data_IF_454797933185
#
_entry.id   IF_454797933185
#
_cell.length_a   1.000
_cell.length_b   1.000
_cell.length_c   1.000
_cell.angle_alpha   90.00
_cell.angle_beta   90.00
_cell.angle_gamma   90.00
#
_symmetry.space_group_name_H-M   'P 1'
#
loop_
_entity.id
_entity.type
_entity.pdbx_description
1 polymer ?
#
# COMPACT_ATOMS: atom_id res chain seq x y z
N UNK A 1 4.30 -3.60 -32.60
CA UNK A 1 4.26 -4.03 -31.50
C UNK A 1 3.36 -2.84 -30.87
N UNK A 2 2.00 -3.24 -30.00
CA UNK A 2 0.96 -2.78 -29.47
C UNK A 2 1.52 -1.55 -29.28
N UNK A 3 1.40 -0.12 -28.81
CA UNK A 3 1.32 0.97 -27.81
C UNK A 3 1.24 0.60 -26.37
N UNK A 4 0.34 0.13 -25.91
CA UNK A 4 -0.46 -0.86 -25.48
C UNK A 4 0.35 -1.55 -24.57
N UNK A 5 1.10 -2.72 -25.06
CA UNK A 5 2.25 -3.35 -24.39
C UNK A 5 3.51 -2.91 -23.62
N UNK A 6 3.89 -1.55 -24.78
CA UNK A 6 4.94 -0.76 -24.34
C UNK A 6 4.63 -0.12 -22.93
N UNK A 7 3.22 0.63 -22.94
CA UNK A 7 2.64 1.24 -21.72
C UNK A 7 3.05 0.46 -20.20
N UNK A 8 2.17 -1.09 -21.19
CA UNK A 8 2.06 -2.22 -19.73
C UNK A 8 3.26 -2.34 -19.23
N UNK A 9 4.61 -2.49 -20.18
CA UNK A 9 5.73 -2.55 -19.44
C UNK A 9 6.84 -1.47 -18.66
N UNK A 10 6.57 -0.13 -19.06
CA UNK A 10 6.74 0.57 -18.83
C UNK A 10 6.12 0.84 -17.25
N UNK A 11 4.75 0.45 -16.70
CA UNK A 11 4.35 0.83 -15.45
C UNK A 11 5.00 -0.55 -14.58
N UNK A 12 4.87 -1.65 -15.31
CA UNK A 12 5.48 -3.13 -14.27
C UNK A 12 6.47 -2.67 -14.02
N UNK A 13 7.49 -2.10 -15.11
CA UNK A 13 9.07 -1.49 -14.55
C UNK A 13 9.41 -0.80 -13.50
N UNK A 14 8.48 0.30 -13.52
CA UNK A 14 7.99 1.52 -12.29
C UNK A 14 7.70 0.65 -11.21
N UNK A 15 6.61 -0.01 -11.22
CA UNK A 15 6.27 -1.04 -9.92
C UNK A 15 7.60 -1.74 -9.37
N UNK A 16 7.96 -2.33 -9.50
CA UNK A 16 9.04 -3.79 -9.36
C UNK A 16 9.74 -2.67 -9.28
N UNK A 17 10.52 -1.28 -9.27
CA UNK A 17 11.44 -0.80 -8.89
C UNK A 17 11.06 -0.22 -7.68
N UNK A 18 9.72 0.40 -7.52
CA UNK A 18 9.25 0.93 -6.39
C UNK A 18 8.89 -0.49 -5.34
N UNK A 19 8.45 -1.59 -5.77
CA UNK A 19 8.23 -2.86 -4.62
C UNK A 19 10.02 -2.89 -4.26
N UNK A 20 10.61 -2.82 -5.17
CA UNK A 20 12.40 -3.37 -4.57
C UNK A 20 12.43 -2.23 -3.54
N UNK A 21 12.22 -0.49 -4.19
CA UNK A 21 13.07 0.12 -2.95
C UNK A 21 12.08 0.04 -1.75
N UNK A 22 10.62 -0.21 -1.94
CA UNK A 22 9.74 -0.54 -0.51
C UNK A 22 10.70 -1.95 0.38
N UNK A 23 10.98 -3.04 -0.30
CA UNK A 23 11.05 -3.87 0.46
C UNK A 23 12.86 -3.57 0.97
N UNK A 24 13.92 -3.10 0.03
CA UNK A 24 14.26 -2.81 0.83
C UNK A 24 14.29 -1.76 2.08
N UNK A 25 13.88 -0.84 2.04
CA UNK A 25 13.62 0.30 2.88
C UNK A 25 12.82 -0.62 4.33
N UNK A 26 12.03 -1.56 4.26
CA UNK A 26 11.70 -2.21 5.13
C UNK A 26 12.97 -3.45 5.43
N UNK A 27 13.84 -4.13 4.55
CA UNK A 27 14.76 -4.80 4.65
C UNK A 27 15.89 -4.20 5.89
N UNK A 28 16.13 -3.29 5.60
CA UNK A 28 16.89 -2.37 6.75
C UNK A 28 16.60 -2.58 8.00
N UNK A 29 15.49 -2.73 8.28
CA UNK A 29 14.52 -3.09 9.92
C UNK A 29 14.66 -4.53 10.43
N UNK A 30 15.18 -5.23 9.77
CA UNK A 30 15.63 -6.56 10.24
C UNK A 30 17.20 -6.75 11.02
N UNK A 31 18.62 -6.46 9.86
CA UNK A 31 19.45 -6.12 10.79
C UNK A 31 19.77 -5.33 11.82
N UNK A 32 18.90 -4.29 11.96
CA UNK A 32 19.02 -2.76 12.47
C UNK A 32 20.36 -2.34 13.56
N UNK A 33 20.52 -3.16 14.01
CA UNK A 33 21.37 -3.35 14.94
C UNK A 33 23.05 -3.34 14.47
N UNK A 34 22.93 -4.55 13.85
CA UNK A 34 24.32 -4.91 13.22
C UNK A 34 24.70 -3.69 11.53
N UNK A 35 23.67 -3.15 10.80
CA UNK A 35 23.65 -2.40 9.66
C UNK A 35 23.91 -1.14 10.59
N UNK A 36 23.91 -0.56 12.09
CA UNK A 36 24.12 0.84 12.44
C UNK A 36 25.65 0.90 12.78
N UNK A 37 25.92 -0.66 13.50
CA UNK A 37 27.33 -0.72 13.68
C UNK A 37 28.18 -0.29 12.66
N UNK A 38 27.98 -1.34 11.38
CA UNK A 38 28.70 -1.25 9.97
C UNK A 38 28.73 0.39 9.55
N UNK A 39 27.44 1.01 9.51
CA UNK A 39 27.52 2.50 9.23
C UNK A 39 28.07 3.58 9.59
N UNK A 40 28.40 2.94 11.25
CA UNK A 40 29.18 3.93 12.26
C UNK A 40 30.38 3.91 11.84
N UNK A 41 30.86 2.54 11.61
CA UNK A 41 32.63 2.58 11.27
C UNK A 41 33.08 3.05 9.78
N UNK A 42 31.33 2.72 8.87
CA UNK A 42 31.98 3.80 7.41
C UNK A 42 31.61 5.35 7.63
N UNK A 43 31.25 5.60 8.46
CA UNK A 43 30.94 7.41 8.53
C UNK A 43 31.98 7.87 9.62
N UNK A 44 32.70 7.08 10.12
CA UNK A 44 33.79 7.39 10.96
C UNK A 44 35.23 7.17 9.87
N UNK A 45 35.27 6.00 9.19
CA UNK A 45 36.10 6.29 8.09
C UNK A 45 36.23 6.82 6.79
N UNK A 46 35.20 7.58 6.81
CA UNK A 46 34.40 8.94 5.77
C UNK A 46 34.55 10.41 6.66
N UNK A 47 35.52 10.08 7.78
CA UNK A 47 36.11 11.63 8.59
C UNK A 47 34.71 12.26 8.81
N UNK A 48 33.10 12.36 8.35
CA UNK A 48 32.08 12.48 8.71
C UNK A 48 31.99 13.18 10.34
N UNK A 49 32.73 12.81 11.37
CA UNK A 49 32.94 13.26 12.45
C UNK A 49 33.23 15.03 12.30
N UNK A 50 34.21 14.93 11.48
CA UNK A 50 34.78 16.43 11.52
C UNK A 50 34.02 17.23 10.23
N UNK A 51 32.81 17.12 9.90
CA UNK A 51 32.16 17.61 8.86
C UNK A 51 30.68 18.25 9.38
N UNK A 52 30.17 16.94 10.14
CA UNK A 52 28.72 16.79 10.16
C UNK A 52 29.00 16.50 12.05
N UNK A 53 29.48 17.11 13.15
CA UNK A 53 29.53 15.99 14.30
C UNK A 53 28.23 16.08 14.88
N UNK A 54 26.95 16.66 15.00
CA UNK A 54 25.50 16.66 14.83
C UNK A 54 25.18 15.27 14.32
N UNK A 55 25.60 14.75 13.36
CA UNK A 55 24.73 13.84 12.94
C UNK A 55 25.59 12.66 13.51
N UNK A 56 27.10 12.49 13.69
CA UNK A 56 27.92 11.33 14.60
C UNK A 56 27.15 11.17 15.94
N UNK A 57 27.00 12.54 16.64
CA UNK A 57 26.71 12.45 17.65
C UNK A 57 25.44 11.49 18.20
N UNK A 58 23.96 11.99 17.14
CA UNK A 58 22.62 11.96 17.11
C UNK A 58 23.08 10.43 16.94
N UNK A 59 23.77 9.25 16.26
CA UNK A 59 23.79 7.90 15.26
C UNK A 59 25.02 7.50 16.86
N UNK A 60 25.70 7.92 17.60
CA UNK A 60 26.30 7.47 18.45
C UNK A 60 24.96 7.43 19.61
N UNK A 61 24.37 7.87 20.00
CA UNK A 61 22.80 8.05 20.87
C UNK A 61 22.29 7.22 20.49
N UNK A 62 21.75 6.75 19.08
CA UNK A 62 20.85 5.90 18.60
C UNK A 62 21.27 4.48 18.45
N UNK A 63 22.57 4.03 18.34
CA UNK A 63 23.10 3.14 18.31
C UNK A 63 23.52 2.65 20.03
N UNK A 64 23.88 3.63 20.91
CA UNK A 64 23.88 2.95 22.40
C UNK A 64 22.68 2.58 23.15
N UNK A 65 21.56 3.53 22.43
CA UNK A 65 20.26 2.99 22.70
C UNK A 65 19.43 1.39 22.49
N UNK A 66 20.02 1.54 21.03
CA UNK A 66 19.58 0.19 20.66
C UNK A 66 20.49 -1.06 20.99
N UNK A 67 21.58 -1.16 21.46
CA UNK A 67 22.70 -2.12 22.05
C UNK A 67 22.09 -2.11 23.20
N UNK A 68 21.80 -0.89 24.00
CA UNK A 68 21.17 -1.41 25.65
C UNK A 68 19.69 -1.97 25.53
N UNK A 69 19.26 -1.51 24.37
CA UNK A 69 17.83 -2.47 24.03
C UNK A 69 17.83 -4.08 23.80
N UNK A 70 18.25 -3.60 22.97
CA UNK A 70 19.14 -5.52 22.55
C UNK A 70 19.72 -6.62 23.23
N UNK A 71 20.64 -5.65 24.26
CA UNK A 71 20.96 -6.46 25.53
C UNK A 71 20.18 -6.41 26.75
N UNK A 72 19.24 -5.82 26.91
CA UNK A 72 18.56 -5.85 27.91
C UNK A 72 16.87 -6.05 27.76
N UNK A 73 16.78 -5.81 26.89
CA UNK A 73 15.46 -5.78 26.78
C UNK A 73 14.85 -6.27 25.09
N UNK A 74 15.17 -7.16 24.57
CA UNK A 74 15.35 -7.58 23.53
C UNK A 74 13.98 -7.84 22.68
N UNK A 75 12.83 -8.45 23.10
CA UNK A 75 11.49 -8.12 23.06
C UNK A 75 11.11 -6.80 22.58
N UNK A 76 11.81 -5.61 22.81
CA UNK A 76 11.30 -4.27 22.55
C UNK A 76 11.30 -4.60 20.69
N UNK A 77 12.85 -5.17 20.34
CA UNK A 77 13.19 -5.39 18.69
C UNK A 77 12.41 -6.26 18.12
N UNK A 78 11.30 -6.93 18.53
CA UNK A 78 10.19 -7.80 17.72
C UNK A 78 9.39 -6.35 17.22
N UNK A 79 8.99 -5.40 17.84
CA UNK A 79 8.29 -4.49 17.19
C UNK A 79 8.65 -3.62 15.61
N UNK A 80 10.35 -3.82 15.90
CA UNK A 80 11.03 -3.69 14.11
C UNK A 80 10.83 -4.73 13.26
N UNK A 81 10.77 -5.88 14.02
CA UNK A 81 10.64 -7.17 12.96
C UNK A 81 9.35 -7.12 12.34
N UNK A 82 8.24 -6.55 13.03
CA UNK A 82 6.63 -6.66 12.88
C UNK A 82 6.94 -5.27 11.71
N UNK A 83 7.48 -4.35 11.59
CA UNK A 83 7.22 -2.77 10.84
C UNK A 83 8.19 -3.56 9.37
N UNK A 84 9.25 -4.24 9.58
CA UNK A 84 10.20 -5.02 8.14
C UNK A 84 8.82 -5.85 7.89
N UNK A 85 7.81 -6.51 8.47
CA UNK A 85 6.93 -7.61 7.37
C UNK A 85 5.80 -6.92 7.06
N UNK A 86 5.40 -5.79 7.80
CA UNK A 86 4.45 -4.80 7.11
C UNK A 86 4.95 -4.32 5.72
N UNK A 87 6.15 -4.26 5.45
CA UNK A 87 6.66 -3.75 4.02
C UNK A 87 6.33 -4.80 3.12
N UNK A 88 6.91 -5.95 3.42
CA UNK A 88 6.78 -7.01 2.94
C UNK A 88 5.16 -7.68 2.52
N UNK A 89 4.37 -7.54 3.45
CA UNK A 89 3.07 -7.40 3.22
C UNK A 89 2.63 -6.88 2.24
N UNK A 90 3.11 -5.00 2.17
CA UNK A 90 2.65 -4.00 1.27
C UNK A 90 2.71 -4.76 0.16
N UNK A 91 4.67 -4.77 -0.13
CA UNK A 91 5.02 -5.27 -1.42
C UNK A 91 4.50 -6.88 -2.37
N UNK A 92 3.84 -7.53 -1.33
CA UNK A 92 3.14 -8.16 -2.21
C UNK A 92 1.57 -7.74 -2.30
N UNK A 93 0.96 -7.09 -1.45
CA UNK A 93 -0.50 -6.41 -1.93
C UNK A 93 -0.22 -5.91 -3.91
N UNK A 94 1.19 -5.34 -3.93
CA UNK A 94 1.34 -4.78 -5.36
C UNK A 94 1.80 -5.58 -6.43
N UNK A 95 1.66 -6.97 -6.16
CA UNK A 95 1.03 -7.96 -6.98
C UNK A 95 0.02 -7.93 -7.57
N UNK A 96 -1.23 -7.26 -7.00
CA UNK A 96 -2.59 -7.60 -7.68
C UNK A 96 -2.08 -6.36 -9.04
N UNK A 97 -1.70 -4.56 -8.91
CA UNK A 97 -1.83 -3.99 -10.16
C UNK A 97 -0.24 -4.54 -10.69
N UNK A 98 0.67 -5.76 -10.69
CA UNK A 98 1.11 -6.17 -11.44
C UNK A 98 0.90 -7.31 -12.57
N UNK A 99 -0.63 -8.17 -11.65
CA UNK A 99 -1.54 -9.08 -12.64
C UNK A 99 -2.35 -8.11 -13.60
N UNK A 100 -3.05 -7.34 -13.03
CA UNK A 100 -4.49 -6.77 -13.48
C UNK A 100 -4.46 -4.89 -12.72
N UNK A 101 -3.45 -4.18 -13.70
CA UNK A 101 -3.02 -2.98 -13.47
C UNK A 101 -4.23 -1.83 -13.15
N UNK A 102 -5.08 -2.05 -14.47
CA UNK A 102 -6.88 -0.70 -14.64
C UNK A 102 -7.63 -1.48 -13.27
N UNK A 103 -7.67 -2.71 -12.80
CA UNK A 103 -8.77 -2.78 -12.13
C UNK A 103 -7.96 -2.82 -11.04
N UNK A 104 -6.76 -3.37 -10.39
CA UNK A 104 -6.13 -2.91 -9.37
C UNK A 104 -5.77 -1.59 -8.97
N UNK A 105 -6.20 -0.17 -9.71
CA UNK A 105 -4.92 1.32 -9.73
C UNK A 105 -5.61 1.48 -8.00
N UNK A 106 -6.04 1.34 -7.56
CA UNK A 106 -6.82 1.32 -6.14
C UNK A 106 -5.42 1.67 -4.89
N UNK A 107 -4.99 0.24 -5.15
CA UNK A 107 -3.48 -0.15 -4.37
C UNK A 107 -2.22 0.92 -4.35
N UNK A 108 -2.27 1.32 -5.63
CA UNK A 108 -1.45 2.62 -6.30
C UNK A 108 -1.36 3.92 -5.38
N UNK A 109 -3.17 3.91 -5.76
CA UNK A 109 -3.55 4.78 -4.78
C UNK A 109 -3.74 4.88 -3.36
N UNK A 110 -3.55 3.64 -2.75
CA UNK A 110 -3.71 3.89 -1.22
C UNK A 110 -2.03 3.62 -0.80
N UNK A 111 -1.17 3.59 -1.71
CA UNK A 111 0.45 3.56 -1.40
C UNK A 111 0.34 4.97 -1.47
N UNK A 112 0.20 6.02 -2.29
CA UNK A 112 0.56 7.91 -2.41
C UNK A 112 -0.27 7.93 -0.94
N UNK A 113 -1.38 7.46 -0.79
CA UNK A 113 -1.94 8.13 0.30
C UNK A 113 -1.49 7.49 1.67
N UNK A 114 -0.53 6.53 1.63
CA UNK A 114 0.47 6.03 2.41
C UNK A 114 1.90 7.09 3.04
N UNK A 115 1.99 7.05 1.62
CA UNK A 115 3.30 7.80 1.50
C UNK A 115 2.97 9.68 2.07
N UNK A 116 1.52 10.20 1.73
CA UNK A 116 1.36 11.06 2.16
C UNK A 116 1.30 11.39 3.91
N UNK A 117 0.63 10.12 4.45
CA UNK A 117 0.67 9.81 5.86
C UNK A 117 2.00 9.90 6.58
N UNK A 118 2.68 9.18 5.71
CA UNK A 118 4.81 9.53 6.99
C UNK A 118 4.82 11.26 6.95
N UNK A 119 4.53 12.06 6.00
CA UNK A 119 4.48 13.04 6.65
C UNK A 119 4.09 14.13 7.97
N UNK A 120 2.51 13.76 8.28
CA UNK A 120 2.09 14.13 9.61
C UNK A 120 2.60 13.18 10.63
N UNK A 121 3.01 11.90 10.25
CA UNK A 121 3.72 10.50 11.32
C UNK A 121 5.02 11.80 11.85
N UNK A 122 5.52 11.48 10.74
CA UNK A 122 6.99 12.24 11.30
C UNK A 122 7.16 13.62 12.01
N UNK A 123 6.47 14.01 11.76
CA UNK A 123 6.13 15.63 12.45
C UNK A 123 5.49 15.52 13.85
N UNK A 124 4.84 14.54 14.03
CA UNK A 124 3.77 14.49 15.39
C UNK A 124 5.06 13.48 16.09
N UNK A 125 5.09 11.91 15.41
CA UNK A 125 5.93 11.03 16.29
C UNK A 125 7.51 11.52 16.23
N UNK A 126 8.48 12.26 15.69
CA UNK A 126 9.20 12.44 15.77
C UNK A 126 9.42 13.77 17.08
N UNK A 127 9.01 14.70 17.26
CA UNK A 127 9.42 15.20 18.64
C UNK A 127 8.93 15.37 19.70
N UNK A 128 7.52 14.33 19.84
CA UNK A 128 6.93 13.43 20.74
C UNK A 128 8.10 12.31 21.34
N UNK A 129 8.89 12.01 20.59
CA UNK A 129 9.88 10.94 20.42
C UNK A 129 11.91 11.45 20.82
N UNK A 130 11.42 12.72 20.49
CA UNK A 130 13.20 13.28 20.88
C UNK A 130 13.90 13.81 19.78
N UNK A 131 13.33 13.29 18.28
CA UNK A 131 14.08 12.73 17.49
C UNK A 131 14.39 14.25 16.87
N UNK A 132 15.65 14.69 16.17
CA UNK A 132 15.74 15.77 15.43
C UNK A 132 15.15 16.13 14.36
N UNK A 133 14.71 17.50 14.49
CA UNK A 133 14.13 17.78 13.23
C UNK A 133 14.56 17.46 11.68
N UNK A 134 15.54 17.86 11.77
CA UNK A 134 16.52 17.55 9.99
C UNK A 134 16.77 15.92 10.47
N UNK A 135 16.55 14.66 11.37
CA UNK A 135 16.24 13.54 10.59
C UNK A 135 14.65 13.12 10.50
N UNK A 136 13.75 13.96 11.28
CA UNK A 136 12.33 13.79 10.15
C UNK A 136 12.35 14.33 8.67
N UNK A 137 13.06 15.18 8.41
CA UNK A 137 13.15 15.43 7.31
C UNK A 137 13.59 14.32 6.33
N UNK A 138 14.73 13.52 6.52
CA UNK A 138 14.95 11.99 5.83
C UNK A 138 13.66 11.40 6.01
N UNK A 139 12.94 11.04 7.30
CA UNK A 139 11.68 10.34 7.14
C UNK A 139 10.78 10.95 6.24
N UNK A 140 10.41 12.62 5.92
CA UNK A 140 9.57 12.51 5.37
C UNK A 140 9.73 12.59 3.73
N UNK A 141 11.09 12.30 3.43
CA UNK A 141 11.85 12.21 1.81
C UNK A 141 11.43 10.69 1.35
N UNK A 142 10.94 10.28 2.68
CA UNK A 142 10.67 8.66 1.79
C UNK A 142 9.19 8.77 1.02
N UNK A 143 8.80 9.49 2.23
CA UNK A 143 7.34 9.98 1.46
C UNK A 143 7.20 10.58 0.10
N UNK A 144 8.23 11.65 -0.17
CA UNK A 144 8.36 12.06 -1.34
C UNK A 144 8.84 11.37 -2.34
N UNK A 145 9.69 10.57 -2.09
CA UNK A 145 10.50 10.00 -2.97
C UNK A 145 9.93 8.95 -3.54
N UNK A 146 8.08 7.97 -2.49
CA UNK A 146 7.88 6.99 -2.88
C UNK A 146 6.52 7.46 -3.94
N UNK A 147 6.30 8.70 -3.66
CA UNK A 147 4.97 9.16 -4.07
C UNK A 147 4.77 9.80 -5.90
N UNK A 148 6.46 9.61 -5.89
CA UNK A 148 7.04 10.36 -7.11
C UNK A 148 6.63 8.94 -8.33
N UNK A 149 6.88 7.45 -8.21
CA UNK A 149 7.13 6.51 -9.23
C UNK A 149 5.48 6.23 -9.28
N UNK A 150 4.74 6.27 -7.95
CA UNK A 150 3.84 5.85 -7.47
C UNK A 150 2.49 6.80 -8.64
N UNK A 151 2.78 8.24 -8.87
CA UNK A 151 1.97 9.29 -9.54
C UNK A 151 2.44 9.06 -10.92
N UNK A 152 3.27 8.66 -11.75
CA UNK A 152 4.04 8.24 -13.04
C UNK A 152 3.26 7.19 -13.41
N UNK A 153 2.89 5.95 -12.47
CA UNK A 153 2.35 4.97 -13.14
C UNK A 153 0.95 4.97 -12.62
N UNK A 154 0.19 5.57 -11.75
CA UNK A 154 -1.31 6.45 -12.12
C UNK A 154 -1.44 6.72 -13.01
N UNK A 155 -0.71 7.88 -13.66
CA UNK A 155 -0.75 8.66 -14.86
C UNK A 155 -1.07 7.50 -16.20
N UNK A 156 0.29 7.08 -16.18
CA UNK A 156 0.37 5.88 -17.64
C UNK A 156 -0.83 4.95 -17.39
N UNK A 157 -1.60 4.35 -16.00
CA UNK A 157 -2.59 3.31 -15.75
C UNK A 157 -4.05 3.98 -16.25
N UNK A 158 -4.64 5.63 -16.31
CA UNK A 158 -4.98 6.50 -16.68
C UNK A 158 -5.41 6.68 -18.33
N UNK A 159 -3.98 6.72 -18.44
CA UNK A 159 -4.04 6.81 -19.86
C UNK A 159 -4.51 4.92 -20.57
N UNK A 160 -3.57 4.40 -19.95
CA UNK A 160 -4.42 2.48 -20.60
C UNK A 160 -5.62 2.69 -20.60
N UNK A 161 -6.08 3.10 -19.52
CA UNK A 161 -7.78 2.80 -19.52
C UNK A 161 -8.46 3.43 -20.61
N UNK A 162 -8.02 4.69 -20.92
CA UNK A 162 -8.48 5.40 -22.12
C UNK A 162 -8.68 4.81 -23.57
N UNK A 163 -7.62 3.57 -23.08
CA UNK A 163 -7.33 3.23 -25.02
C UNK A 163 -8.32 2.18 -24.99
N UNK A 164 -9.02 1.67 -24.25
CA UNK A 164 -9.85 0.76 -24.02
C UNK A 164 -9.36 -0.95 -24.16
N UNK A 165 -9.92 -1.76 -24.32
CA UNK A 165 -9.59 -3.52 -24.70
C UNK A 165 -9.15 -3.21 -26.03
N UNK A 166 -8.38 -3.41 -26.55
CA UNK A 166 -8.42 -3.58 -28.13
C UNK A 166 -9.35 -4.29 -28.79
N UNK A 167 -10.11 -3.40 -29.87
CA UNK A 167 -11.02 -4.06 -30.65
C UNK A 167 -10.78 -5.26 -31.63
N UNK A 168 -9.40 -5.81 -31.01
CA UNK A 168 -8.88 -6.86 -31.67
C UNK A 168 -9.60 -8.36 -31.54
N UNK A 169 -10.43 -8.10 -30.34
CA UNK A 169 -11.70 -9.42 -30.39
C UNK A 169 -12.82 -9.09 -31.37
N UNK A 170 -12.96 -8.14 -31.37
CA UNK A 170 -14.62 -7.94 -31.93
C UNK A 170 -14.47 -8.32 -33.50
N UNK A 171 -13.41 -8.36 -33.86
CA UNK A 171 -13.37 -9.18 -35.47
C UNK A 171 -12.85 -10.46 -35.70
N UNK A 172 -12.84 -11.77 -34.74
CA UNK A 172 -13.16 -12.88 -34.75
C UNK A 172 -14.60 -13.44 -34.44
N UNK A 173 -15.35 -13.00 -34.38
CA UNK A 173 -16.61 -13.57 -34.00
C UNK A 173 -17.82 -13.14 -34.73
N UNK A 174 -17.74 -12.39 -36.10
CA UNK A 174 -18.58 -11.70 -37.14
C UNK A 174 -18.42 -12.98 -38.13
N UNK A 175 -19.01 -14.27 -39.07
CA UNK A 175 -18.62 -14.75 -39.73
C UNK A 175 -18.88 -16.25 -39.82
N UNK A 176 -19.80 -16.70 -39.45
CA UNK A 176 -20.76 -17.44 -39.82
C UNK A 176 -22.23 -17.28 -39.61
N UNK A 177 -23.06 -16.86 -41.06
CA UNK A 177 -24.48 -17.60 -40.79
C UNK A 177 -25.76 -16.93 -40.67
N UNK A 178 -26.48 -16.32 -41.41
CA UNK A 178 -27.37 -16.11 -41.60
C UNK A 178 -28.33 -17.32 -42.18
N UNK A 179 -29.25 -17.98 -41.05
CA UNK A 179 -30.12 -18.97 -41.75
C UNK A 179 -31.36 -19.70 -41.34
N UNK A 180 -32.50 -18.57 -41.50
CA UNK A 180 -33.89 -19.24 -41.55
C UNK A 180 -34.05 -18.30 -39.94
N UNK A 181 -35.53 -17.73 -40.43
CA UNK A 181 -36.55 -16.76 -39.63
C UNK A 181 -37.43 -17.64 -38.55
N UNK A 182 -37.60 -16.99 -37.81
CA UNK A 182 -39.01 -17.31 -37.03
C UNK A 182 -39.73 -16.59 -36.31
N UNK A 183 -40.10 -15.32 -36.71
CA UNK A 183 -40.79 -14.51 -35.79
C UNK A 183 -41.95 -14.78 -35.32
N UNK A 184 -41.68 -15.47 -33.65
CA UNK A 184 -43.49 -15.97 -33.29
C UNK A 184 -43.68 -14.76 -32.32
N UNK A 185 -44.24 -13.19 -32.44
CA UNK A 185 -44.91 -12.92 -31.02
C UNK A 185 -46.32 -13.43 -30.97
N UNK A 186 -46.37 -13.72 -29.85
CA UNK A 186 -47.92 -14.21 -29.18
C UNK A 186 -47.60 -13.34 -27.61
N UNK A 187 -48.52 -12.86 -27.36
CA UNK A 187 -48.68 -11.57 -26.67
C UNK A 187 -49.54 -12.50 -25.07
N UNK A 188 -49.44 -11.21 -24.10
CA UNK A 188 -50.73 -11.07 -23.33
C UNK A 188 -51.23 -12.35 -22.32
N UNK A 189 -51.07 -12.48 -20.97
CA UNK A 189 -51.64 -13.48 -20.02
C UNK A 189 -50.55 -13.25 -19.12
N UNK A 190 -51.04 -12.28 -17.69
CA UNK A 190 -51.99 -11.95 -16.63
C UNK A 190 -52.50 -13.19 -16.01
N UNK A 191 -51.76 -12.61 -14.30
CA UNK A 191 -51.95 -12.50 -13.03
C UNK A 191 -51.93 -13.99 -12.66
N UNK A 192 -51.27 -14.90 -11.18
CA UNK A 192 -51.91 -14.61 -10.30
C UNK A 192 -50.44 -14.59 -9.15
N UNK A 193 -50.57 -13.33 -8.07
CA UNK A 193 -51.12 -13.43 -7.16
C UNK A 193 -51.09 -14.04 -6.22
N UNK A 194 -49.63 -14.26 -5.15
CA UNK A 194 -50.21 -14.98 -3.80
C UNK A 194 -50.06 -14.17 -2.84
N UNK A 195 -51.02 -13.76 -1.86
CA UNK A 195 -50.88 -13.01 -0.81
C UNK A 195 -50.17 -13.46 0.31
N UNK A 196 -50.56 -12.30 1.41
CA UNK A 196 -50.07 -12.83 2.92
C UNK A 196 -48.85 -12.15 3.47
N UNK A 197 -48.41 -11.61 4.20
CA UNK A 197 -49.62 -10.68 5.28
C UNK A 197 -48.50 -10.29 6.39
N UNK A 198 -48.05 -9.17 6.29
CA UNK A 198 -49.10 -7.93 7.44
C UNK A 198 -48.97 -8.65 9.06
N UNK A 199 -47.45 -7.50 9.62
CA UNK A 199 -47.86 -7.96 10.83
C UNK A 199 -47.14 -6.97 11.93
N UNK A 200 -47.01 -5.96 11.76
CA UNK A 200 -46.93 -4.61 12.65
C UNK A 200 -47.56 -4.38 13.77
N UNK A 201 -47.17 -4.77 14.98
CA UNK A 201 -47.80 -4.12 16.26
C UNK A 201 -46.75 -4.17 17.42
N UNK A 202 -46.51 -3.12 18.06
CA UNK A 202 -46.20 -2.20 18.92
C UNK A 202 -46.40 -2.37 20.16
N UNK A 203 -46.09 -2.32 21.24
CA UNK A 203 -46.67 -2.27 22.70
C UNK A 203 -45.66 -3.27 23.86
N UNK A 204 -44.74 -2.28 24.54
CA UNK A 204 -44.91 -2.09 26.13
C UNK A 204 -44.78 -3.76 26.70
N UNK A 205 -43.76 -3.52 27.79
CA UNK A 205 -43.97 -4.35 29.04
C UNK A 205 -42.96 -4.27 30.03
N UNK A 206 -42.52 -3.31 30.71
CA UNK A 206 -42.07 -3.64 32.22
C UNK A 206 -41.79 -4.58 32.74
N UNK A 207 -40.83 -5.28 33.58
CA UNK A 207 -40.95 -5.66 34.86
C UNK A 207 -39.74 -6.73 34.95
N UNK A 208 -38.46 -7.02 35.51
CA UNK A 208 -37.84 -7.25 36.36
C UNK A 208 -36.45 -7.37 36.59
N UNK A 209 -35.88 -6.82 37.70
CA UNK A 209 -34.95 -6.60 38.34
C UNK A 209 -34.45 -8.28 39.24
N UNK A 210 -33.18 -8.83 39.23
CA UNK A 210 -32.57 -10.18 40.12
C UNK A 210 -31.60 -9.67 40.29
N UNK A 211 -31.45 -9.57 41.44
CA UNK A 211 -29.56 -9.64 41.86
C UNK A 211 -29.26 -10.41 42.10
N UNK A 212 -27.39 -10.63 42.27
CA UNK A 212 -26.44 -11.19 42.58
C UNK A 212 -24.79 -10.80 42.20
N UNK A 213 -24.64 -10.62 43.76
CA UNK A 213 -22.98 -10.02 44.00
C UNK A 213 -22.38 -10.37 43.51
#
# INVERSE_FOLDING_TARGET
MSDRAALLKGIRAWLVLFVVCLVLSGATAFPLVHELHWTEDVLRSLSVPQHLPALMDWIERVRRGLDTADADYPFLLYGTDWLAFAHLVIAVAFYGPYRDTVRNIWVVEFAMIACAGIIPLALVCGPIRGIPFWWSVIDMSFGVFGVIPLYVVRKKIKRLERLGPSASAVEGGVGETLGDGQAVALGVGGVDRVDEGAGEVAGGGDHRGVTGP
#
